data_IF_548583395975
#
_entry.id   IF_548583395975
#
_cell.length_a   1.000
_cell.length_b   1.000
_cell.length_c   1.000
_cell.angle_alpha   90.00
_cell.angle_beta   90.00
_cell.angle_gamma   90.00
#
_symmetry.space_group_name_H-M   'P 1'
#
loop_
_entity.id
_entity.type
_entity.pdbx_description
1 polymer ?
#
# COMPACT_ATOMS: atom_id res chain seq x y z
N UNK A 1 46.78 20.81 -60.60
CA UNK A 1 46.58 19.75 -60.22
C UNK A 1 47.06 18.67 -58.85
N UNK A 2 46.53 18.32 -57.75
CA UNK A 2 47.21 17.54 -56.82
C UNK A 2 45.36 17.08 -56.10
N UNK A 3 45.19 15.78 -56.59
CA UNK A 3 43.78 15.26 -56.32
C UNK A 3 43.96 14.90 -54.34
N UNK A 4 43.59 15.44 -53.85
CA UNK A 4 43.11 15.34 -52.04
C UNK A 4 42.02 14.10 -52.39
N UNK A 5 42.38 12.77 -52.35
CA UNK A 5 40.92 11.73 -51.88
C UNK A 5 41.48 11.77 -50.10
N UNK A 6 40.10 12.42 -49.88
CA UNK A 6 39.70 12.31 -48.33
C UNK A 6 39.38 11.38 -48.10
N UNK A 7 39.78 10.44 -46.99
CA UNK A 7 39.96 8.86 -46.39
C UNK A 7 39.42 9.28 -45.12
N UNK A 8 38.22 9.60 -45.18
CA UNK A 8 37.79 10.21 -43.71
C UNK A 8 35.88 9.44 -44.35
N UNK A 9 35.25 8.77 -44.12
CA UNK A 9 34.33 8.28 -43.56
C UNK A 9 34.10 6.77 -42.84
N UNK A 10 34.76 6.61 -42.58
CA UNK A 10 34.62 5.12 -42.06
C UNK A 10 34.64 4.58 -40.85
N UNK A 11 35.28 5.68 -40.11
CA UNK A 11 35.04 5.79 -38.50
C UNK A 11 33.90 5.93 -37.93
N UNK A 12 32.86 6.92 -38.30
CA UNK A 12 31.68 7.43 -37.90
C UNK A 12 30.52 6.62 -37.76
N UNK A 13 30.81 5.58 -38.57
CA UNK A 13 29.66 4.18 -38.23
C UNK A 13 29.49 3.10 -37.77
N UNK A 14 30.30 3.37 -36.37
CA UNK A 14 30.62 2.07 -35.29
C UNK A 14 29.99 2.50 -33.96
N UNK A 15 29.14 3.73 -33.81
CA UNK A 15 29.45 4.31 -32.40
C UNK A 15 28.04 4.73 -32.11
N UNK A 16 26.81 3.85 -32.97
CA UNK A 16 25.23 4.16 -32.40
C UNK A 16 24.50 2.62 -32.40
N UNK A 17 25.36 1.73 -32.00
CA UNK A 17 24.92 0.47 -31.66
C UNK A 17 24.81 0.25 -29.95
N UNK A 18 25.24 0.94 -29.24
CA UNK A 18 25.21 0.38 -27.73
C UNK A 18 24.22 1.64 -27.02
N UNK A 19 22.98 2.04 -27.19
CA UNK A 19 22.00 2.59 -26.29
C UNK A 19 21.20 2.41 -25.80
N UNK A 20 20.60 0.86 -25.64
CA UNK A 20 19.43 0.58 -25.64
C UNK A 20 19.88 -0.64 -24.71
N UNK A 21 20.19 -1.04 -23.48
CA UNK A 21 20.18 -2.02 -22.34
C UNK A 21 20.01 -0.82 -21.46
N UNK A 22 19.16 -0.35 -20.87
CA UNK A 22 18.70 0.32 -19.56
C UNK A 22 17.93 0.90 -19.20
N UNK A 23 16.81 0.05 -18.54
CA UNK A 23 16.00 0.45 -17.32
C UNK A 23 15.05 -1.13 -17.62
N UNK A 24 15.29 -1.94 -16.59
CA UNK A 24 14.38 -2.98 -16.30
C UNK A 24 14.83 -3.38 -14.67
N UNK A 25 14.80 -1.81 -14.07
CA UNK A 25 14.17 -2.02 -12.37
C UNK A 25 13.36 -1.38 -12.13
N UNK A 26 11.71 -2.33 -12.62
CA UNK A 26 10.79 -1.86 -11.93
C UNK A 26 10.69 -3.16 -11.03
N UNK A 27 11.63 -3.01 -10.20
CA UNK A 27 11.23 -3.83 -8.78
C UNK A 27 9.79 -3.20 -8.15
N UNK A 28 8.67 -3.58 -9.16
CA UNK A 28 6.90 -3.60 -8.88
C UNK A 28 6.70 -4.65 -8.04
N UNK A 29 6.86 -4.49 -6.44
CA UNK A 29 6.20 -5.37 -5.52
C UNK A 29 4.94 -5.03 -6.21
N UNK A 30 4.59 -5.90 -6.77
CA UNK A 30 2.94 -6.55 -7.42
C UNK A 30 1.98 -6.44 -6.15
N UNK A 31 1.41 -5.26 -6.02
CA UNK A 31 0.52 -5.67 -4.64
C UNK A 31 -0.40 -6.95 -5.17
N UNK A 32 -1.19 -7.79 -4.15
CA UNK A 32 -1.81 -9.06 -4.03
C UNK A 32 -3.55 -8.26 -4.85
N UNK A 33 -3.95 -9.27 -5.78
CA UNK A 33 -5.12 -8.66 -6.37
C UNK A 33 -5.88 -8.36 -5.17
N UNK A 34 -6.57 -6.99 -5.50
CA UNK A 34 -7.72 -6.63 -4.47
C UNK A 34 -7.23 -5.84 -3.26
N UNK A 35 -5.77 -5.40 -3.27
CA UNK A 35 -5.70 -4.76 -2.57
C UNK A 35 -5.41 -3.06 -3.11
N UNK A 36 -5.30 -2.46 -2.21
CA UNK A 36 -5.31 -1.15 -2.53
C UNK A 36 -4.89 0.00 -1.57
N UNK A 37 -4.43 1.33 -1.45
CA UNK A 37 -3.78 2.02 -0.74
C UNK A 37 -4.99 2.15 0.51
N UNK A 38 -6.13 1.56 0.41
CA UNK A 38 -7.40 1.94 1.46
C UNK A 38 -7.54 0.67 2.09
N UNK A 39 -6.52 -0.66 1.30
CA UNK A 39 -7.34 -1.98 1.37
C UNK A 39 -6.14 -2.94 1.83
N UNK A 40 -6.29 -3.76 2.55
CA UNK A 40 -5.00 -4.94 3.07
C UNK A 40 -6.08 -6.02 2.99
N UNK A 41 -5.59 -6.99 1.97
CA UNK A 41 -6.25 -8.70 1.64
C UNK A 41 -5.40 -9.41 2.24
N UNK A 42 -6.69 -10.22 2.59
CA UNK A 42 -5.92 -11.90 2.81
C UNK A 42 -4.16 -11.36 2.43
N UNK A 43 -4.11 -11.88 1.75
CA UNK A 43 -2.84 -12.10 0.92
C UNK A 43 -1.56 -11.47 1.15
N UNK A 44 -1.99 -10.34 1.37
CA UNK A 44 -0.59 -9.03 2.00
C UNK A 44 -1.00 -9.72 3.82
N UNK A 45 -1.59 -9.86 4.35
CA UNK A 45 -1.67 -10.32 5.71
C UNK A 45 -0.98 -11.41 5.87
N UNK A 46 -1.15 -12.84 5.48
CA UNK A 46 -0.51 -14.19 5.18
C UNK A 46 1.20 -14.33 4.98
N UNK A 47 1.53 -12.77 4.72
CA UNK A 47 3.23 -12.62 4.50
C UNK A 47 3.50 -12.23 6.39
N UNK A 48 2.69 -12.14 6.93
CA UNK A 48 2.76 -11.71 8.47
C UNK A 48 2.00 -12.31 9.84
N UNK A 49 2.26 -13.75 9.28
CA UNK A 49 1.09 -14.28 10.28
C UNK A 49 1.37 -14.12 12.32
N UNK A 50 2.57 -13.37 13.00
CA UNK A 50 3.12 -13.61 13.81
C UNK A 50 3.02 -12.14 14.25
N UNK A 51 2.01 -11.10 13.62
CA UNK A 51 1.63 -10.04 14.04
C UNK A 51 0.45 -9.54 14.58
N UNK A 52 0.40 -9.26 15.33
CA UNK A 52 -1.06 -8.43 15.56
C UNK A 52 -1.90 -7.01 14.16
N UNK A 53 -2.94 -6.89 14.26
CA UNK A 53 -3.59 -6.05 13.76
C UNK A 53 -2.81 -4.40 13.07
N UNK A 54 -2.15 -4.19 14.54
CA UNK A 54 -1.57 -2.53 14.58
C UNK A 54 -0.59 -2.46 13.92
N UNK A 55 0.46 -3.51 14.02
CA UNK A 55 2.42 -3.67 13.75
C UNK A 55 1.45 -3.71 12.12
N UNK A 56 0.39 -4.68 11.54
CA UNK A 56 0.69 -4.79 10.15
C UNK A 56 -0.06 -3.29 9.45
N UNK A 57 -0.75 -2.91 10.14
CA UNK A 57 -0.81 -1.75 9.72
C UNK A 57 0.04 -1.05 10.04
N UNK A 58 1.04 -0.56 11.01
CA UNK A 58 2.02 0.63 10.87
C UNK A 58 3.42 -0.12 9.57
N UNK A 59 3.16 -1.65 9.20
CA UNK A 59 4.11 -1.86 8.42
C UNK A 59 3.52 -1.92 6.87
N UNK A 60 2.18 -1.63 6.61
CA UNK A 60 2.04 -1.98 5.25
C UNK A 60 1.26 -0.67 5.01
N UNK A 61 0.29 -0.11 5.93
CA UNK A 61 -0.46 1.42 5.82
C UNK A 61 -0.22 2.62 7.05
N UNK A 62 1.03 2.77 7.30
CA UNK A 62 1.21 3.67 8.22
C UNK A 62 0.68 4.89 7.99
N UNK A 63 -0.13 5.24 7.11
CA UNK A 63 -0.81 6.49 7.43
C UNK A 63 -2.45 6.02 7.69
N UNK A 64 -2.69 5.15 7.55
CA UNK A 64 -3.93 4.35 8.58
C UNK A 64 -4.18 5.43 9.76
N UNK A 65 -2.65 5.19 10.65
CA UNK A 65 -2.59 5.54 11.91
C UNK A 65 -2.28 7.06 12.38
N UNK A 66 -2.33 7.95 11.47
CA UNK A 66 -2.07 9.30 11.43
C UNK A 66 -3.93 9.89 11.58
N UNK A 67 -3.39 10.51 12.88
CA UNK A 67 -4.85 11.32 13.17
C UNK A 67 -4.85 12.38 12.49
N UNK A 68 -6.22 12.81 11.54
CA UNK A 68 -6.22 14.09 11.28
C UNK A 68 -6.71 14.79 12.04
N UNK A 69 -7.09 16.41 12.36
CA UNK A 69 -7.35 17.13 13.32
C UNK A 69 -7.27 16.45 15.08
N UNK A 70 -6.71 16.26 15.30
CA UNK A 70 -6.59 15.79 16.81
C UNK A 70 -7.47 14.27 17.42
N UNK A 71 -8.80 14.05 16.36
CA UNK A 71 -9.30 13.05 16.84
C UNK A 71 -9.04 11.29 16.42
N UNK A 72 -8.78 10.59 17.33
CA UNK A 72 -8.24 9.18 16.99
C UNK A 72 -9.31 8.44 16.13
N UNK A 73 -8.30 7.46 15.24
CA UNK A 73 -8.53 6.79 14.10
C UNK A 73 -10.07 5.59 15.16
N UNK A 74 -11.05 5.98 14.52
CA UNK A 74 -11.92 4.68 15.17
C UNK A 74 -11.82 3.48 14.52
N UNK A 75 -11.92 2.00 15.66
CA UNK A 75 -11.93 1.17 15.20
C UNK A 75 -13.68 0.27 15.15
N UNK A 76 -14.07 -0.47 14.01
CA UNK A 76 -14.64 -1.17 13.55
C UNK A 76 -14.38 -2.76 13.33
N UNK A 77 -14.77 -3.71 13.96
CA UNK A 77 -14.86 -4.99 13.67
C UNK A 77 -15.83 -5.90 13.33
N UNK A 78 -16.47 -6.14 12.56
CA UNK A 78 -17.37 -7.23 11.45
C UNK A 78 -18.75 -6.03 11.85
N UNK A 79 -18.28 -4.85 11.42
CA UNK A 79 -19.19 -3.88 11.75
C UNK A 79 -19.71 -3.16 12.95
N UNK A 80 -18.99 -3.84 14.28
CA UNK A 80 -19.34 -2.93 15.43
C UNK A 80 -18.63 -2.50 15.97
N UNK A 81 -18.68 -0.99 16.61
CA UNK A 81 -17.59 -0.44 17.29
C UNK A 81 -16.62 -0.85 18.26
N UNK A 82 -15.41 -0.71 18.44
CA UNK A 82 -14.48 -1.74 19.09
C UNK A 82 -14.02 -0.78 20.14
N UNK A 83 -14.02 0.72 19.60
CA UNK A 83 -13.12 1.95 20.29
C UNK A 83 -12.14 2.38 19.23
N UNK A 84 -11.23 2.57 19.23
CA UNK A 84 -9.98 3.37 18.69
C UNK A 84 -8.61 2.87 18.20
N UNK A 85 -8.54 2.89 17.12
CA UNK A 85 -6.67 2.28 16.43
C UNK A 85 -6.00 1.56 18.15
N UNK A 86 -5.60 1.91 19.40
CA UNK A 86 -4.92 1.11 19.95
C UNK A 86 -5.60 -0.21 19.86
N UNK A 87 -6.72 -0.33 20.17
CA UNK A 87 -7.39 -1.99 20.33
C UNK A 87 -6.84 -3.03 19.07
N UNK A 88 -6.47 -2.42 18.25
CA UNK A 88 -6.02 -3.24 17.03
C UNK A 88 -4.84 -3.92 17.71
N UNK A 89 -3.63 -3.77 18.45
CA UNK A 89 -2.75 -4.46 19.27
C UNK A 89 -3.85 -6.21 19.83
N UNK A 90 -5.00 -6.34 20.17
CA UNK A 90 -5.46 -7.34 20.89
C UNK A 90 -5.98 -8.19 19.66
N UNK A 91 -5.76 -8.01 17.86
CA UNK A 91 -6.40 -8.78 17.30
C UNK A 91 -5.53 -9.30 16.74
N UNK A 92 -5.29 -10.37 16.17
CA UNK A 92 -4.22 -11.22 15.57
C UNK A 92 -4.38 -11.29 14.35
N UNK A 93 -3.41 -11.29 13.53
CA UNK A 93 -3.23 -10.81 11.50
C UNK A 93 -4.31 -12.25 10.96
N UNK A 94 -3.99 -13.01 11.68
CA UNK A 94 -4.56 -14.13 11.41
C UNK A 94 -6.02 -15.05 11.32
N UNK A 95 -6.89 -13.93 12.41
CA UNK A 95 -8.05 -13.81 12.47
C UNK A 95 -8.99 -13.10 11.47
N UNK A 96 -7.63 -12.25 10.90
CA UNK A 96 -8.31 -10.80 9.85
C UNK A 96 -8.49 -11.49 8.38
N UNK A 97 -9.71 -11.27 8.02
CA UNK A 97 -9.51 -11.39 6.54
C UNK A 97 -9.63 -10.16 5.68
N UNK A 98 -9.66 -9.03 6.10
CA UNK A 98 -9.28 -7.74 5.50
C UNK A 98 -9.26 -7.01 6.29
N UNK A 99 -8.25 -5.70 6.11
CA UNK A 99 -9.02 -4.50 6.77
C UNK A 99 -8.91 -3.28 5.57
N UNK A 100 -9.78 -1.86 5.98
CA UNK A 100 -10.04 -1.34 5.41
C UNK A 100 -10.14 -0.09 6.19
N UNK A 101 -9.23 0.94 5.27
CA UNK A 101 -9.25 2.62 5.82
C UNK A 101 -10.99 2.75 5.05
N UNK A 102 -11.40 4.20 6.14
CA UNK A 102 -12.42 4.62 5.87
C UNK A 102 -12.27 6.23 6.32
N UNK A 103 -12.37 7.41 5.27
CA UNK A 103 -11.93 8.46 5.26
C UNK A 103 -12.83 8.87 6.27
N UNK A 104 -12.34 10.06 6.52
CA UNK A 104 -13.29 10.68 7.85
C UNK A 104 -14.59 11.26 7.41
N UNK A 105 -14.93 11.74 5.71
CA UNK A 105 -15.85 12.11 5.14
C UNK A 105 -16.74 10.95 5.26
N UNK A 106 -16.24 9.87 4.60
CA UNK A 106 -17.22 8.93 4.53
C UNK A 106 -17.61 8.16 5.86
N UNK A 107 -16.83 7.78 7.02
CA UNK A 107 -16.90 7.39 8.26
C UNK A 107 -18.13 7.98 8.71
N UNK A 108 -17.83 9.91 8.65
CA UNK A 108 -18.97 10.44 9.29
C UNK A 108 -20.50 10.30 8.59
N UNK A 109 -20.51 10.36 7.23
CA UNK A 109 -21.50 9.44 6.27
C UNK A 109 -22.26 8.36 6.77
N UNK A 110 -21.60 7.52 7.17
CA UNK A 110 -22.25 5.94 6.86
C UNK A 110 -22.50 5.37 8.51
N UNK A 111 -21.61 6.29 9.96
CA UNK A 111 -21.55 6.21 10.86
C UNK A 111 -21.94 7.41 11.84
N UNK A 112 -22.45 8.55 11.00
CA UNK A 112 -22.27 9.70 12.17
C UNK A 112 -20.99 10.13 12.51
N UNK A 113 -21.20 11.08 13.92
CA UNK A 113 -20.30 12.30 14.08
C UNK A 113 -19.15 11.69 14.82
N UNK A 114 -18.14 12.26 14.95
CA UNK A 114 -17.24 11.87 15.41
C UNK A 114 -16.19 10.88 15.24
N UNK A 115 -16.10 10.89 14.02
CA UNK A 115 -15.07 10.06 12.84
C UNK A 115 -14.13 11.63 11.92
N UNK A 116 -13.83 12.45 13.00
CA UNK A 116 -12.82 13.24 12.32
C UNK A 116 -11.59 12.32 11.79
N UNK A 117 -10.70 11.84 12.82
CA UNK A 117 -9.77 10.98 12.21
C UNK A 117 -9.99 9.74 10.84
N UNK A 118 -11.24 9.47 11.03
CA UNK A 118 -11.54 8.18 10.05
C UNK A 118 -11.82 7.28 11.08
N UNK A 119 -12.07 6.09 10.03
CA UNK A 119 -12.17 4.89 10.67
C UNK A 119 -11.16 3.47 9.67
N UNK A 120 -11.08 2.46 10.84
CA UNK A 120 -9.98 1.23 10.45
C UNK A 120 -11.78 0.29 10.52
N UNK A 121 -11.58 -0.54 9.02
CA UNK A 121 -12.49 -1.53 9.53
C UNK A 121 -11.76 -3.14 9.08
N UNK A 122 -12.34 -3.72 10.40
CA UNK A 122 -11.69 -5.14 10.14
C UNK A 122 -12.66 -5.89 10.03
N UNK A 123 -12.88 -7.00 9.45
CA UNK A 123 -13.46 -7.96 8.67
C UNK A 123 -12.90 -9.39 9.03
N UNK A 124 -13.59 -10.11 10.03
CA UNK A 124 -12.94 -11.19 10.76
C UNK A 124 -13.36 -12.09 10.02
N UNK A 125 -11.93 -13.05 10.08
CA UNK A 125 -12.06 -14.46 8.97
C UNK A 125 -12.92 -15.60 9.42
N UNK A 126 -13.96 -15.78 8.57
CA UNK A 126 -15.20 -17.23 8.97
C UNK A 126 -14.35 -17.85 9.06
N UNK A 127 -13.60 -19.06 9.99
CA UNK A 127 -13.64 -20.38 10.45
C UNK A 127 -15.11 -20.92 10.06
N UNK A 128 -15.25 -21.82 9.20
CA UNK A 128 -16.00 -23.03 9.30
C UNK A 128 -15.59 -24.20 9.78
#
# INVERSE_FOLDING_TARGET
>A
MRSHKSRIPVLFALALAFGLAGCASAGSSSRPAGSTSTRIVRAELAELPEMDALQAIERLRPRWLQSRAGDPVQLYVDGSRRGNVRDLQSIRVNEVEQMEYMSASDATTRYGTGHAGGAVLISSRRTR
#
